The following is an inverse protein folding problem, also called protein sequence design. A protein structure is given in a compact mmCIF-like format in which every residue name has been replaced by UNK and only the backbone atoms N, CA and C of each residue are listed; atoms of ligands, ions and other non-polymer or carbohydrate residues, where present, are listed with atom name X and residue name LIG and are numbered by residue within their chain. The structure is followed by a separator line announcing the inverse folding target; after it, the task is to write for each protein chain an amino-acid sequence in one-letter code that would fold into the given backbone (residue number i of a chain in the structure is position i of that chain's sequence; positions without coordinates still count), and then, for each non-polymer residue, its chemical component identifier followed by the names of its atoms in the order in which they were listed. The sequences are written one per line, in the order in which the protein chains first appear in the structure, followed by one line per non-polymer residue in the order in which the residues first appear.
data_IF_112280085162
#
_entry.id   IF_112280085162
#
_cell.length_a   1.000
_cell.length_b   1.000
_cell.length_c   1.000
_cell.angle_alpha   90.00
_cell.angle_beta   90.00
_cell.angle_gamma   90.00
#
_symmetry.space_group_name_H-M   'P 1'
#
loop_
_entity.id
_entity.type
_entity.pdbx_description
1 polymer ?
#
# COMPACT_ATOMS: atom_id res chain seq x y z
N UNK A 1 -13.65 13.83 -23.80
CA UNK A 1 -14.40 12.44 -23.52
C UNK A 1 -13.08 11.91 -22.59
N UNK A 2 -13.51 11.01 -21.38
CA UNK A 2 -12.03 10.50 -21.09
C UNK A 2 -12.37 9.21 -20.84
N UNK A 3 -11.18 8.69 -22.14
CA UNK A 3 -11.43 7.05 -22.12
C UNK A 3 -11.21 6.61 -20.69
N UNK A 4 -12.30 5.80 -20.35
CA UNK A 4 -12.15 5.05 -19.12
C UNK A 4 -10.97 3.85 -18.95
N UNK A 5 -9.29 4.12 -18.51
CA UNK A 5 -8.81 3.00 -19.04
C UNK A 5 -9.31 2.00 -18.94
N UNK A 6 -8.68 0.93 -19.83
CA UNK A 6 -9.36 -0.30 -19.60
C UNK A 6 -9.13 -0.82 -18.27
N UNK A 7 -9.82 -0.97 -17.50
CA UNK A 7 -9.20 -1.31 -16.07
C UNK A 7 -8.88 -2.59 -16.10
N UNK A 8 -7.54 -2.86 -16.31
CA UNK A 8 -6.49 -4.23 -15.44
C UNK A 8 -6.77 -4.45 -14.47
N UNK A 9 -7.33 -5.66 -14.10
CA UNK A 9 -7.77 -6.32 -12.78
C UNK A 9 -5.79 -7.35 -12.60
N UNK A 10 -5.04 -6.88 -11.57
CA UNK A 10 -4.04 -7.28 -10.61
C UNK A 10 -4.52 -8.62 -10.00
N UNK A 11 -3.46 -10.14 -9.75
CA UNK A 11 -3.72 -10.57 -8.81
C UNK A 11 -2.11 -10.52 -8.13
N UNK A 12 -2.32 -10.21 -7.07
CA UNK A 12 -1.50 -9.74 -5.26
C UNK A 12 -1.25 -11.43 -4.49
N UNK A 13 -0.25 -11.53 -4.44
CA UNK A 13 -0.30 -12.14 -3.41
C UNK A 13 0.40 -11.89 -1.67
N UNK A 14 -0.04 -11.69 -1.02
CA UNK A 14 0.26 -10.76 0.05
C UNK A 14 0.51 -12.27 1.09
N UNK A 15 2.06 -11.95 1.99
CA UNK A 15 2.59 -13.16 2.73
C UNK A 15 2.99 -12.31 3.49
N UNK A 16 2.47 -12.89 4.88
CA UNK A 16 3.67 -12.62 6.17
C UNK A 16 4.84 -12.68 6.68
N UNK A 17 5.39 -12.15 6.45
CA UNK A 17 7.18 -12.29 6.38
C UNK A 17 7.41 -13.08 7.87
N UNK A 18 8.45 -13.80 8.70
CA UNK A 18 8.81 -14.61 9.69
C UNK A 18 7.56 -15.00 10.56
N UNK A 19 6.72 -15.52 10.15
CA UNK A 19 5.54 -16.60 10.23
C UNK A 19 5.78 -18.10 10.02
N UNK A 20 5.47 -19.30 10.86
CA UNK A 20 5.27 -20.43 10.98
C UNK A 20 4.23 -21.16 11.52
N UNK A 21 3.31 -21.41 10.58
CA UNK A 21 3.15 -21.77 9.34
C UNK A 21 3.21 -20.34 8.38
N UNK A 22 3.28 -20.44 7.07
CA UNK A 22 3.36 -19.21 6.27
C UNK A 22 1.84 -18.88 6.11
N UNK A 23 1.58 -17.29 7.01
CA UNK A 23 0.13 -17.13 6.55
C UNK A 23 0.42 -16.40 5.22
N UNK A 24 -0.79 -16.80 4.17
CA UNK A 24 -0.87 -16.00 3.00
C UNK A 24 -2.12 -15.15 2.77
N UNK A 25 -2.24 -14.35 1.86
CA UNK A 25 -3.79 -14.20 1.22
C UNK A 25 -3.56 -13.52 -0.36
N UNK A 26 -4.50 -14.03 -1.13
CA UNK A 26 -4.29 -14.22 -2.77
C UNK A 26 -5.87 -12.67 -3.06
N UNK A 27 -5.36 -11.40 -3.56
CA UNK A 27 -5.70 -10.58 -3.57
C UNK A 27 -6.03 -10.08 -5.28
N UNK A 28 -7.62 -10.09 -5.41
CA UNK A 28 -7.72 -8.95 -7.00
C UNK A 28 -8.04 -7.87 -6.51
N UNK A 29 -7.08 -7.17 -6.88
CA UNK A 29 -7.52 -5.29 -6.96
C UNK A 29 -7.01 -4.67 -8.41
N UNK A 30 -7.77 -3.91 -8.52
CA UNK A 30 -7.78 -3.13 -9.93
C UNK A 30 -6.56 -2.13 -9.84
N UNK A 31 -6.15 -2.29 -11.50
CA UNK A 31 -4.45 -1.24 -11.57
C UNK A 31 -4.79 0.16 -11.14
N UNK A 32 -5.85 0.80 -11.24
CA UNK A 32 -6.02 2.06 -10.61
C UNK A 32 -6.39 2.19 -9.06
N UNK A 33 -5.98 1.36 -7.95
CA UNK A 33 -6.19 1.44 -6.80
C UNK A 33 -5.06 2.03 -6.24
N UNK A 34 -5.66 2.79 -5.00
CA UNK A 34 -4.91 3.94 -4.62
C UNK A 34 -3.76 2.75 -3.63
N UNK A 35 -3.09 3.30 -2.44
CA UNK A 35 -2.30 2.77 -1.30
C UNK A 35 -3.03 2.51 -0.50
N UNK A 36 -3.94 3.78 -0.22
CA UNK A 36 -4.89 3.60 0.91
C UNK A 36 -5.52 2.47 0.85
N UNK A 37 -6.57 2.41 -0.10
CA UNK A 37 -7.37 1.46 -0.17
C UNK A 37 -6.85 0.09 -0.14
N UNK A 38 -5.52 0.04 -1.15
CA UNK A 38 -5.22 -1.30 -0.65
C UNK A 38 -4.60 -1.96 0.53
N UNK A 39 -3.96 -1.00 1.22
CA UNK A 39 -3.74 -1.21 2.71
C UNK A 39 -5.26 -1.68 3.59
N UNK A 40 -6.28 -0.99 3.35
CA UNK A 40 -7.47 -1.52 3.82
C UNK A 40 -7.75 -2.76 3.43
N UNK A 41 -7.40 -3.04 2.13
CA UNK A 41 -8.14 -4.36 1.84
C UNK A 41 -6.79 -5.28 2.66
N UNK A 42 -5.96 -5.49 2.71
CA UNK A 42 -4.82 -6.44 3.30
C UNK A 42 -5.32 -6.23 4.64
N UNK A 43 -5.52 -4.91 5.37
CA UNK A 43 -6.40 -5.14 6.91
C UNK A 43 -7.82 -6.13 7.25
N UNK A 44 -8.59 -6.15 6.09
CA UNK A 44 -9.59 -6.92 6.17
C UNK A 44 -9.36 -8.25 5.62
N UNK A 45 -8.41 -8.32 4.81
CA UNK A 45 -7.95 -9.74 3.96
C UNK A 45 -7.12 -10.61 5.44
N UNK A 46 -6.78 -10.38 6.36
CA UNK A 46 -5.50 -10.61 7.67
C UNK A 46 -6.75 -10.49 8.75
N UNK A 47 -7.92 -10.13 8.64
CA UNK A 47 -9.01 -9.52 10.20
C UNK A 47 -7.82 -8.65 10.94
N UNK A 48 -6.82 -7.90 10.56
CA UNK A 48 -6.26 -6.90 11.27
C UNK A 48 -7.37 -5.80 11.42
N UNK A 49 -6.80 -4.41 12.56
CA UNK A 49 -7.82 -3.73 13.00
C UNK A 49 -6.99 -2.08 12.76
N UNK A 50 -6.24 -2.43 11.64
CA UNK A 50 -5.61 -1.00 11.18
C UNK A 50 -5.24 -0.32 12.41
N UNK A 51 -4.76 -0.49 13.72
CA UNK A 51 -4.14 0.02 14.96
C UNK A 51 -2.88 0.38 14.87
N UNK A 52 -2.19 0.06 13.90
CA UNK A 52 -0.59 0.72 13.37
C UNK A 52 -0.66 1.62 12.57
N UNK A 53 0.44 2.22 12.53
CA UNK A 53 1.38 2.95 11.40
C UNK A 53 1.63 2.02 10.14
N UNK A 54 1.65 2.69 8.55
CA UNK A 54 1.55 1.31 7.51
C UNK A 54 2.23 2.64 6.70
N UNK A 55 3.63 1.74 6.32
CA UNK A 55 3.79 2.47 4.67
C UNK A 55 4.13 1.42 4.05
N UNK A 56 4.55 1.43 2.59
CA UNK A 56 5.13 0.31 1.81
C UNK A 56 5.87 1.39 1.22
N UNK A 57 7.23 0.14 0.78
CA UNK A 57 8.07 0.89 -0.09
C UNK A 57 7.94 -0.12 -1.42
N UNK A 58 9.01 0.41 -2.32
CA UNK A 58 9.70 -0.53 -3.59
C UNK A 58 10.60 0.27 -4.25
N UNK A 59 11.79 -0.39 -4.06
CA UNK A 59 12.68 -0.27 -4.98
C UNK A 59 13.72 0.93 -3.66
N UNK A 60 13.93 1.10 -2.79
CA UNK A 60 13.84 2.31 -1.88
C UNK A 60 13.31 3.39 -1.99
N UNK A 61 12.33 3.83 -2.78
CA UNK A 61 11.06 4.42 -2.54
C UNK A 61 10.12 4.19 -1.23
N UNK A 62 9.74 5.20 -0.51
CA UNK A 62 8.74 5.13 0.43
C UNK A 62 7.58 5.64 -0.04
N UNK A 63 6.35 4.98 0.76
CA UNK A 63 4.95 5.35 0.17
C UNK A 63 4.50 5.67 1.79
N UNK A 64 3.67 6.36 2.38
CA UNK A 64 3.20 6.53 3.40
C UNK A 64 2.66 8.11 3.63
N UNK A 65 1.36 8.21 4.25
CA UNK A 65 0.84 9.38 4.60
C UNK A 65 1.74 10.03 5.72
N UNK A 66 1.90 11.22 4.90
CA UNK A 66 2.83 12.23 5.35
C UNK A 66 2.21 12.95 6.63
N UNK A 67 2.51 12.61 7.66
CA UNK A 67 1.58 12.66 8.64
C UNK A 67 2.12 14.59 8.88
N UNK A 68 1.69 15.05 8.54
CA UNK A 68 1.65 17.11 8.61
C UNK A 68 1.06 17.22 10.24
N UNK A 69 2.12 16.55 11.17
CA UNK A 69 2.56 17.58 12.34
C UNK A 69 2.95 19.12 11.62
N UNK A 70 2.25 19.60 11.65
CA UNK A 70 2.12 20.87 11.15
C UNK A 70 3.63 21.72 11.75
N UNK A 71 4.51 21.71 11.05
CA UNK A 71 5.71 22.54 11.16
C UNK A 71 6.83 22.16 10.21
N UNK A 72 6.24 23.50 9.21
CA UNK A 72 6.87 23.60 7.97
C UNK A 72 8.58 22.46 7.85
N UNK A 73 8.82 21.87 6.46
CA UNK A 73 9.18 22.51 5.27
C UNK A 73 9.47 21.71 4.31
N UNK A 74 8.61 21.88 3.04
CA UNK A 74 9.32 21.23 1.66
C UNK A 74 10.62 21.23 1.68
N UNK A 75 11.58 19.53 1.47
CA UNK A 75 12.57 19.30 1.14
C UNK A 75 12.87 17.79 1.24
N UNK A 76 12.06 16.62 0.07
CA UNK A 76 13.20 16.08 -0.44
C UNK A 76 12.76 15.66 -1.80
N UNK A 77 13.58 16.31 -2.68
CA UNK A 77 14.69 15.70 -3.61
C UNK A 77 16.50 15.85 -2.91
N UNK A 78 16.89 14.60 -2.77
CA UNK A 78 18.05 14.11 -3.16
C UNK A 78 18.55 12.96 -3.60
N UNK A 79 18.67 13.38 -4.96
CA UNK A 79 19.92 12.63 -5.97
C UNK A 79 20.80 12.01 -4.64
N UNK A 80 20.78 10.81 -5.16
CA UNK A 80 22.59 10.19 -4.85
C UNK A 80 22.79 9.39 -6.36
#
# INVERSE_FOLDING_TARGET
MTVAALRSLYQVKVLLMDCKPPIWRRLVVRSDINLQAFHTLIQYSMGWESRHVHQFSQNGVFYGAVEDNGCGSFLTTQKH
#
